data_IF_156927184308
#
_entry.id   IF_156927184308
#
_cell.length_a   1.000
_cell.length_b   1.000
_cell.length_c   1.000
_cell.angle_alpha   90.00
_cell.angle_beta   90.00
_cell.angle_gamma   90.00
#
_symmetry.space_group_name_H-M   'P 1'
#
loop_
_entity.id
_entity.type
_entity.pdbx_description
1 polymer ?
#
# COMPACT_ATOMS: atom_id res chain seq x y z
N UNK A 1 -4.85 -0.86 -21.73
CA UNK A 1 -4.01 -0.17 -21.19
C UNK A 1 -2.71 -0.17 -21.55
N UNK A 2 -2.19 0.35 -22.02
CA UNK A 2 -0.72 0.79 -22.71
C UNK A 2 0.39 0.86 -21.56
N UNK A 3 1.05 -0.21 -21.43
CA UNK A 3 2.03 -0.42 -20.72
C UNK A 3 3.59 0.59 -20.29
N UNK A 4 3.66 0.89 -21.80
CA UNK A 4 4.60 1.97 -22.25
C UNK A 4 3.81 2.92 -22.68
N UNK A 5 4.45 4.34 -22.37
CA UNK A 5 4.09 5.40 -23.28
C UNK A 5 4.74 6.04 -24.45
N UNK A 6 5.23 4.59 -25.27
CA UNK A 6 5.49 4.65 -26.72
C UNK A 6 4.62 3.90 -27.56
N UNK A 7 4.43 3.95 -28.83
CA UNK A 7 4.13 2.73 -29.85
C UNK A 7 4.75 2.84 -30.69
N UNK A 8 4.43 2.26 -32.25
CA UNK A 8 4.56 2.21 -33.24
C UNK A 8 3.79 3.35 -34.32
N UNK A 9 4.24 4.40 -34.83
CA UNK A 9 3.42 4.83 -35.73
C UNK A 9 2.16 3.99 -36.54
N UNK A 10 0.48 4.00 -36.60
CA UNK A 10 -0.01 3.35 -37.34
C UNK A 10 -0.04 3.21 -39.09
N UNK A 11 0.54 4.77 -39.28
CA UNK A 11 0.18 4.78 -40.80
C UNK A 11 2.02 4.40 -41.40
N UNK A 12 2.80 5.08 -40.39
CA UNK A 12 4.70 4.39 -40.94
C UNK A 12 5.25 4.08 -39.76
N UNK A 13 5.23 2.70 -39.72
CA UNK A 13 6.66 1.97 -38.94
C UNK A 13 7.74 1.84 -38.77
N UNK A 14 8.60 3.06 -39.81
CA UNK A 14 9.61 4.20 -39.32
C UNK A 14 10.03 4.61 -37.94
N UNK A 15 8.33 5.02 -37.94
CA UNK A 15 8.45 5.93 -36.71
C UNK A 15 7.87 5.64 -35.48
N UNK A 16 8.13 5.76 -33.69
CA UNK A 16 8.10 5.33 -33.01
C UNK A 16 7.08 7.16 -31.98
N UNK A 17 5.88 6.44 -31.81
CA UNK A 17 5.44 7.91 -31.07
C UNK A 17 5.74 7.71 -29.44
N UNK A 18 6.24 8.03 -28.76
CA UNK A 18 6.21 8.97 -27.51
C UNK A 18 5.09 10.06 -27.21
N UNK A 19 4.03 9.50 -25.78
CA UNK A 19 2.84 10.13 -25.84
C UNK A 19 2.94 10.51 -24.17
N UNK A 20 2.96 12.05 -23.81
CA UNK A 20 2.54 12.18 -22.78
C UNK A 20 1.64 13.68 -22.06
N UNK A 21 1.14 12.68 -21.28
CA UNK A 21 -0.09 13.56 -20.53
C UNK A 21 0.07 15.10 -20.26
N UNK A 22 1.25 15.43 -20.05
CA UNK A 22 1.39 16.25 -18.97
C UNK A 22 2.39 17.72 -19.84
N UNK A 23 1.98 18.48 -19.99
CA UNK A 23 2.92 19.63 -21.12
C UNK A 23 4.69 19.74 -20.11
N UNK A 24 4.49 19.77 -18.96
CA UNK A 24 5.69 19.84 -18.26
C UNK A 24 6.59 18.67 -18.37
N UNK A 25 6.60 17.31 -18.70
CA UNK A 25 6.89 16.16 -19.41
C UNK A 25 7.53 16.04 -20.52
N UNK A 26 6.11 16.62 -21.51
CA UNK A 26 6.60 16.65 -22.76
C UNK A 26 7.63 17.92 -23.39
N UNK A 27 7.94 19.15 -22.46
CA UNK A 27 9.05 19.87 -22.55
C UNK A 27 10.26 19.99 -22.00
N UNK A 28 9.86 18.70 -21.21
CA UNK A 28 11.22 18.17 -20.72
C UNK A 28 12.22 17.24 -21.62
N UNK A 29 11.14 16.51 -22.17
CA UNK A 29 11.51 15.17 -23.51
C UNK A 29 12.09 16.10 -24.64
N UNK A 30 10.87 16.82 -24.99
CA UNK A 30 11.28 18.02 -26.19
C UNK A 30 13.03 18.46 -25.91
N UNK A 31 13.28 19.16 -24.78
CA UNK A 31 14.09 19.73 -24.34
C UNK A 31 15.39 18.18 -24.95
N UNK A 32 15.34 17.46 -24.12
CA UNK A 32 16.59 15.90 -24.39
C UNK A 32 16.58 15.92 -25.45
N UNK A 33 15.68 15.62 -26.30
CA UNK A 33 15.63 15.18 -27.85
C UNK A 33 16.33 16.13 -28.64
N UNK A 34 16.47 17.79 -28.27
CA UNK A 34 16.99 18.59 -28.90
C UNK A 34 18.71 18.62 -28.78
N UNK A 35 18.74 18.71 -27.10
CA UNK A 35 20.41 18.00 -26.75
C UNK A 35 20.61 16.70 -27.66
N UNK A 36 20.42 16.04 -27.59
CA UNK A 36 21.16 14.95 -28.50
C UNK A 36 20.58 14.97 -29.83
N UNK A 37 20.09 16.23 -30.26
CA UNK A 37 20.26 16.05 -32.06
C UNK A 37 19.07 15.36 -32.61
N UNK A 38 18.36 14.53 -32.03
CA UNK A 38 17.38 13.92 -32.52
C UNK A 38 15.84 14.61 -33.34
N UNK A 39 15.98 14.47 -34.53
CA UNK A 39 14.83 15.14 -35.59
C UNK A 39 13.50 14.50 -34.76
N UNK A 40 12.37 15.30 -34.54
CA UNK A 40 11.46 14.84 -33.87
C UNK A 40 10.34 15.78 -34.69
N UNK A 41 8.79 15.01 -34.71
CA UNK A 41 7.48 16.16 -34.80
C UNK A 41 6.69 16.00 -33.19
N UNK A 42 6.66 17.04 -33.30
CA UNK A 42 5.50 17.42 -31.47
C UNK A 42 4.25 17.84 -32.18
N UNK A 43 3.12 16.94 -31.83
CA UNK A 43 2.02 17.40 -32.04
C UNK A 43 0.81 17.12 -30.80
N UNK A 44 0.28 17.98 -30.39
CA UNK A 44 -1.17 18.08 -29.66
C UNK A 44 -2.05 17.52 -29.73
N UNK A 45 -2.34 16.21 -29.44
CA UNK A 45 -4.01 15.43 -29.79
C UNK A 45 -4.91 16.01 -28.32
N UNK A 46 -5.77 16.60 -29.03
CA UNK A 46 -7.19 17.21 -28.43
C UNK A 46 -8.44 16.21 -27.83
N UNK A 47 -8.27 16.08 -26.88
CA UNK A 47 -9.93 15.33 -26.16
C UNK A 47 -11.02 15.01 -27.11
N UNK A 48 -10.97 15.74 -28.14
CA UNK A 48 -12.49 15.87 -28.75
C UNK A 48 -11.95 14.50 -29.89
N UNK A 49 -11.22 13.93 -30.04
CA UNK A 49 -10.93 12.45 -30.81
C UNK A 49 -10.63 11.38 -30.10
N UNK A 50 -10.66 11.49 -29.17
CA UNK A 50 -9.89 10.44 -28.16
C UNK A 50 -10.70 9.61 -27.15
N UNK A 51 -10.34 8.07 -26.93
CA UNK A 51 -11.53 7.62 -25.88
C UNK A 51 -10.89 7.62 -24.68
N UNK A 52 -9.72 8.57 -24.10
CA UNK A 52 -9.45 8.68 -22.93
C UNK A 52 -9.65 9.99 -22.39
N UNK A 53 -10.69 10.77 -23.40
CA UNK A 53 -10.87 12.41 -22.98
C UNK A 53 -9.90 13.34 -22.22
N UNK A 54 -8.42 13.28 -22.45
CA UNK A 54 -7.35 13.72 -22.18
C UNK A 54 -6.44 14.43 -23.37
N UNK A 55 -6.22 15.93 -23.23
CA UNK A 55 -5.07 15.56 -24.14
C UNK A 55 -3.54 15.42 -23.91
N UNK A 56 -3.06 14.63 -24.83
CA UNK A 56 -1.83 14.04 -25.40
C UNK A 56 -0.92 14.51 -26.11
N UNK A 57 0.42 15.03 -25.63
CA UNK A 57 1.56 15.40 -26.37
C UNK A 57 2.28 14.37 -26.98
N UNK A 58 2.19 13.98 -28.33
CA UNK A 58 3.21 13.33 -28.79
C UNK A 58 4.11 13.58 -29.89
N UNK A 59 5.02 12.86 -29.40
CA UNK A 59 6.61 12.75 -30.52
C UNK A 59 6.87 11.53 -31.36
N UNK A 60 6.61 12.42 -32.56
CA UNK A 60 7.07 11.12 -33.78
C UNK A 60 8.80 11.31 -34.04
N UNK A 61 9.26 10.08 -33.74
CA UNK A 61 11.09 10.09 -33.71
C UNK A 61 11.35 8.55 -34.41
N UNK A 62 11.95 8.77 -35.45
CA UNK A 62 12.39 7.90 -36.77
C UNK A 62 13.05 6.98 -35.39
N UNK A 63 13.00 5.51 -36.26
CA UNK A 63 13.24 3.84 -35.71
C UNK A 63 15.06 4.16 -35.02
N UNK A 64 15.55 4.73 -36.14
CA UNK A 64 16.96 4.56 -36.20
C UNK A 64 17.21 5.12 -34.05
N UNK A 65 16.83 6.32 -34.12
CA UNK A 65 17.03 7.27 -32.97
C UNK A 65 16.38 6.34 -31.79
N UNK A 66 15.22 5.47 -31.65
CA UNK A 66 14.25 4.83 -31.35
C UNK A 66 15.14 4.91 -29.35
N UNK A 67 16.32 3.76 -29.32
CA UNK A 67 17.23 3.67 -28.07
C UNK A 67 17.73 5.01 -27.34
N UNK A 68 18.38 5.89 -28.42
CA UNK A 68 18.37 7.07 -27.14
C UNK A 68 17.48 8.22 -26.93
N UNK A 69 16.14 7.94 -27.76
CA UNK A 69 15.03 8.47 -27.42
C UNK A 69 14.08 7.91 -26.55
N UNK A 70 14.56 6.47 -26.35
CA UNK A 70 14.18 5.73 -24.89
C UNK A 70 14.81 5.98 -23.70
N UNK A 71 15.98 5.97 -24.14
CA UNK A 71 16.94 6.82 -22.42
C UNK A 71 16.29 7.95 -22.40
N UNK A 72 16.25 8.87 -23.11
CA UNK A 72 15.57 10.06 -23.04
C UNK A 72 14.60 9.74 -22.33
N UNK A 73 13.49 9.37 -22.53
CA UNK A 73 12.09 9.13 -22.07
C UNK A 73 12.20 8.49 -20.32
N UNK A 74 12.88 7.74 -19.93
CA UNK A 74 13.33 6.74 -19.16
C UNK A 74 14.23 8.18 -18.22
N UNK A 75 14.91 9.11 -18.53
CA UNK A 75 15.02 10.16 -17.32
C UNK A 75 14.44 11.33 -17.61
N UNK A 76 13.48 11.06 -18.36
CA UNK A 76 12.02 12.28 -18.02
C UNK A 76 11.60 11.85 -16.64
N UNK A 77 11.05 10.85 -16.68
CA UNK A 77 10.62 9.94 -15.68
C UNK A 77 10.74 9.72 -14.61
N UNK A 78 12.20 9.60 -14.49
CA UNK A 78 13.21 9.14 -13.25
C UNK A 78 12.54 10.88 -12.72
N UNK A 79 13.37 12.37 -13.64
CA UNK A 79 13.31 13.15 -12.82
C UNK A 79 11.67 13.94 -12.38
N UNK A 80 10.96 13.20 -12.88
CA UNK A 80 9.26 13.92 -12.80
C UNK A 80 8.99 12.76 -11.67
N UNK A 81 9.44 11.74 -11.55
CA UNK A 81 8.79 10.64 -10.45
C UNK A 81 8.87 11.59 -9.14
N UNK A 82 7.52 11.18 -8.87
CA UNK A 82 7.49 11.53 -7.56
C UNK A 82 8.26 10.62 -6.13
N UNK A 83 8.42 11.68 -5.18
CA UNK A 83 9.20 11.07 -4.18
C UNK A 83 8.49 9.85 -3.41
N UNK A 84 9.39 8.84 -3.27
CA UNK A 84 8.34 7.19 -2.98
C UNK A 84 8.16 8.23 -1.35
N UNK A 85 8.22 9.16 -0.72
CA UNK A 85 8.01 9.23 -0.01
C UNK A 85 7.46 10.77 0.28
N UNK A 86 6.69 11.54 -0.43
CA UNK A 86 6.68 12.98 -0.59
C UNK A 86 7.02 13.81 1.19
N UNK A 87 6.48 13.62 2.18
CA UNK A 87 6.58 14.49 3.06
C UNK A 87 7.93 13.78 3.97
N UNK A 88 8.35 15.20 3.92
CA UNK A 88 10.09 15.03 4.03
C UNK A 88 10.34 14.93 5.53
N UNK A 89 9.49 15.26 6.79
CA UNK A 89 9.18 14.64 7.83
C UNK A 89 9.08 12.99 8.26
N UNK A 90 8.09 12.71 7.69
CA UNK A 90 8.05 10.83 7.01
C UNK A 90 9.31 10.29 6.62
N UNK A 91 10.07 10.87 5.74
CA UNK A 91 10.94 10.23 5.05
C UNK A 91 11.94 10.63 6.30
N UNK A 92 12.43 11.40 7.24
CA UNK A 92 13.14 11.63 8.09
C UNK A 92 13.11 10.60 9.17
N UNK A 93 12.18 10.57 9.62
CA UNK A 93 11.68 9.78 10.58
C UNK A 93 11.53 8.28 10.24
N UNK A 94 11.48 8.08 9.59
CA UNK A 94 11.98 6.33 8.75
C UNK A 94 13.24 5.74 8.90
N UNK A 95 14.29 6.80 8.67
CA UNK A 95 15.52 7.11 8.57
C UNK A 95 16.09 7.03 9.55
N UNK A 96 15.77 8.23 10.51
CA UNK A 96 16.25 7.87 11.80
C UNK A 96 15.82 6.13 12.70
N UNK A 97 14.09 6.29 12.49
CA UNK A 97 13.77 4.69 13.38
C UNK A 97 14.60 3.72 12.76
N UNK A 98 14.54 3.01 11.40
CA UNK A 98 15.46 2.46 10.58
C UNK A 98 17.01 2.30 11.16
N UNK A 99 17.88 3.59 11.09
CA UNK A 99 19.20 3.82 11.75
C UNK A 99 19.17 3.53 13.52
N UNK A 100 18.13 3.87 13.94
CA UNK A 100 17.63 3.16 15.61
C UNK A 100 17.40 2.02 15.65
N UNK A 101 16.90 1.61 14.74
CA UNK A 101 16.54 -0.38 15.07
C UNK A 101 17.84 -0.81 14.45
N UNK A 102 18.87 -0.23 13.51
CA UNK A 102 20.33 -0.79 12.88
C UNK A 102 21.17 -0.49 14.59
N UNK A 103 21.35 0.76 14.89
CA UNK A 103 22.29 0.88 16.33
C UNK A 103 22.00 -0.11 17.44
N UNK A 104 20.31 -0.18 17.87
CA UNK A 104 20.19 -1.02 18.50
C UNK A 104 20.30 -2.41 18.78
N UNK A 105 20.33 -2.88 17.10
CA UNK A 105 20.77 -4.03 16.94
C UNK A 105 22.40 -4.72 17.34
N UNK A 106 22.95 -3.30 16.76
CA UNK A 106 24.33 -3.16 16.89
C UNK A 106 24.74 -3.03 18.50
N UNK A 107 24.27 -2.32 19.22
CA UNK A 107 24.05 -2.24 20.70
C UNK A 107 23.62 -3.45 21.09
N UNK A 108 22.73 -4.44 21.37
CA UNK A 108 22.34 -5.60 21.25
C UNK A 108 22.94 -6.68 21.08
N UNK A 109 23.80 -6.83 20.13
CA UNK A 109 25.25 -7.81 19.66
C UNK A 109 26.26 -7.39 20.66
N UNK A 110 26.75 -6.35 20.92
CA UNK A 110 27.79 -5.61 21.96
C UNK A 110 27.46 -6.25 23.49
N UNK A 111 26.32 -6.09 23.75
CA UNK A 111 25.73 -6.06 25.12
C UNK A 111 25.75 -7.60 25.56
N UNK A 112 25.78 -8.67 24.57
CA UNK A 112 25.74 -9.94 24.49
C UNK A 112 26.95 -10.52 24.63
N UNK A 113 28.06 -9.83 24.24
CA UNK A 113 29.32 -10.59 24.18
C UNK A 113 29.72 -10.30 26.27
N UNK A 114 29.05 -9.61 26.42
CA UNK A 114 29.15 -9.85 27.73
C UNK A 114 28.21 -10.42 28.75
N UNK A 115 26.89 -11.05 28.73
CA UNK A 115 26.16 -12.06 29.16
C UNK A 115 25.42 -13.11 28.41
N UNK A 116 26.46 -13.58 27.28
CA UNK A 116 25.87 -14.93 26.82
C UNK A 116 25.78 -16.05 27.28
N UNK A 117 26.24 -15.88 29.13
CA UNK A 117 26.60 -16.85 30.37
C UNK A 117 25.53 -17.62 30.91
N UNK A 118 24.15 -16.64 30.57
CA UNK A 118 23.12 -16.71 31.66
C UNK A 118 21.88 -17.04 30.43
N UNK A 119 21.85 -17.55 29.27
CA UNK A 119 20.37 -17.51 27.90
C UNK A 119 20.76 -19.25 28.71
N UNK A 120 19.17 -19.82 28.86
CA UNK A 120 19.35 -21.24 28.75
C UNK A 120 19.44 -21.98 26.96
N UNK A 121 20.52 -23.11 27.52
CA UNK A 121 21.06 -23.86 26.35
C UNK A 121 19.87 -24.70 26.11
N UNK A 122 18.92 -23.91 24.43
CA UNK A 122 18.51 -24.43 23.89
C UNK A 122 17.81 -23.93 22.81
N UNK A 123 17.44 -24.33 21.78
CA UNK A 123 16.73 -24.21 20.61
C UNK A 123 15.22 -24.42 20.65
N UNK A 124 14.89 -23.03 21.37
CA UNK A 124 13.94 -22.51 22.11
C UNK A 124 12.83 -22.27 20.76
N UNK A 125 12.14 -23.16 19.95
CA UNK A 125 10.84 -22.83 19.78
C UNK A 125 9.91 -22.21 20.72
N UNK A 126 8.66 -21.27 20.35
CA UNK A 126 8.22 -20.42 20.93
C UNK A 126 6.83 -20.19 20.06
N UNK A 127 5.82 -20.54 20.91
CA UNK A 127 4.66 -20.03 20.23
C UNK A 127 3.59 -18.97 20.70
N UNK A 128 2.98 -17.92 19.72
CA UNK A 128 2.52 -16.55 20.41
C UNK A 128 1.62 -16.34 19.58
N UNK A 129 0.48 -16.15 20.32
CA UNK A 129 -1.21 -15.58 19.88
C UNK A 129 -0.89 -14.16 19.58
N UNK A 130 -1.25 -13.78 18.53
CA UNK A 130 -1.18 -11.98 18.54
C UNK A 130 -2.55 -12.09 17.96
N UNK A 131 -2.39 -10.60 18.38
CA UNK A 131 -4.10 -9.75 18.17
C UNK A 131 -3.09 -8.21 18.16
N UNK A 132 -3.89 -7.75 16.76
CA UNK A 132 -3.63 -6.18 16.20
C UNK A 132 -4.60 -5.58 15.65
N UNK A 133 -4.52 -4.08 16.42
CA UNK A 133 -5.65 -3.09 15.69
C UNK A 133 -4.80 -2.19 14.89
N UNK A 134 -4.98 -2.75 13.77
CA UNK A 134 -4.85 -1.80 12.65
C UNK A 134 -5.32 0.06 12.50
N UNK A 135 -4.55 1.10 12.21
CA UNK A 135 -4.91 2.15 11.88
C UNK A 135 -4.23 2.62 10.31
N UNK A 136 -4.30 2.68 9.69
CA UNK A 136 -4.55 3.94 8.72
C UNK A 136 -3.56 4.66 8.34
N UNK A 137 -2.32 5.20 7.77
CA UNK A 137 -1.43 6.10 7.25
C UNK A 137 -1.93 7.22 6.50
N UNK A 138 -2.50 8.09 6.56
CA UNK A 138 -2.35 8.85 5.21
C UNK A 138 -1.08 9.59 4.53
N UNK A 139 0.12 9.86 5.41
CA UNK A 139 1.18 10.20 4.53
C UNK A 139 1.54 8.94 3.42
N UNK A 140 1.49 7.52 4.06
CA UNK A 140 2.18 6.57 3.52
C UNK A 140 1.39 5.96 2.37
N UNK A 141 0.23 6.66 1.61
CA UNK A 141 -0.49 5.63 0.94
C UNK A 141 -1.74 4.98 1.74
N UNK A 142 -2.11 5.76 2.94
CA UNK A 142 -3.30 5.08 3.57
C UNK A 142 -4.22 6.83 3.75
N UNK A 143 -3.90 7.40 2.49
CA UNK A 143 -4.60 8.47 2.09
C UNK A 143 -6.08 8.33 2.08
N UNK A 144 -7.37 9.05 1.86
CA UNK A 144 -8.30 8.61 1.21
C UNK A 144 -8.37 9.12 -0.52
N UNK A 145 -8.98 8.45 -1.25
CA UNK A 145 -8.45 8.97 -2.99
C UNK A 145 -10.03 9.38 -3.10
N UNK A 146 -9.92 10.28 -3.72
CA UNK A 146 -11.21 11.08 -4.60
C UNK A 146 -11.24 11.05 -5.99
N UNK A 147 -11.77 10.55 -6.58
CA UNK A 147 -11.94 10.63 -8.03
C UNK A 147 -13.21 10.90 -8.65
N UNK A 148 -13.67 12.39 -9.17
CA UNK A 148 -14.78 13.27 -9.89
C UNK A 148 -14.39 12.67 -10.99
N UNK A 149 -15.71 12.89 -11.78
CA UNK A 149 -16.24 11.91 -13.08
C UNK A 149 -17.99 12.07 -13.52
N UNK A 150 -17.86 13.13 -14.13
CA UNK A 150 -19.11 13.04 -14.82
C UNK A 150 -20.38 13.68 -14.11
N UNK A 151 -19.95 14.80 -12.91
CA UNK A 151 -21.16 14.81 -11.85
C UNK A 151 -20.98 14.16 -10.72
N UNK A 152 -20.28 13.05 -10.48
CA UNK A 152 -20.29 12.12 -9.44
C UNK A 152 -18.85 12.32 -8.63
N UNK A 153 -18.71 12.62 -7.56
CA UNK A 153 -17.63 12.12 -6.07
C UNK A 153 -17.43 10.93 -5.81
N UNK A 154 -16.42 9.86 -6.51
CA UNK A 154 -16.25 8.81 -5.81
C UNK A 154 -15.09 9.08 -4.48
N UNK A 155 -15.49 8.68 -3.32
CA UNK A 155 -14.72 8.84 -2.12
C UNK A 155 -13.84 7.39 -1.46
N UNK A 156 -12.91 7.29 -1.72
CA UNK A 156 -12.56 6.02 -0.88
C UNK A 156 -11.58 6.44 0.43
N UNK A 157 -12.29 5.53 1.94
CA UNK A 157 -11.48 5.88 2.99
C UNK A 157 -11.26 4.79 3.51
N UNK A 158 -9.77 4.46 4.21
CA UNK A 158 -9.60 3.09 4.63
C UNK A 158 -10.04 3.48 6.33
N UNK A 159 -10.57 2.73 6.96
CA UNK A 159 -10.66 3.59 8.29
C UNK A 159 -10.21 1.95 9.30
N UNK A 160 -9.16 1.42 8.78
CA UNK A 160 -8.60 0.30 9.76
C UNK A 160 -8.76 -0.81 9.87
N UNK A 161 -8.31 -1.71 10.56
CA UNK A 161 -8.74 -2.77 10.74
C UNK A 161 -7.81 -4.07 11.92
N UNK A 162 -8.27 -5.26 11.60
CA UNK A 162 -8.04 -6.33 13.02
C UNK A 162 -7.09 -7.24 11.94
N UNK A 163 -5.90 -7.74 13.37
CA UNK A 163 -5.67 -9.35 13.02
C UNK A 163 -5.64 -10.02 14.09
N UNK A 164 -5.48 -11.10 13.88
CA UNK A 164 -5.83 -12.32 14.30
C UNK A 164 -4.93 -13.54 14.37
N UNK A 165 -3.87 -13.82 14.84
CA UNK A 165 -2.90 -15.03 14.18
C UNK A 165 -2.15 -15.60 15.61
N UNK A 166 -1.23 -16.49 14.46
CA UNK A 166 -0.23 -17.63 15.82
C UNK A 166 1.23 -17.52 15.06
N UNK A 167 2.06 -16.81 16.15
CA UNK A 167 3.13 -16.55 15.68
C UNK A 167 4.08 -17.86 16.09
N UNK A 168 4.94 -18.27 15.47
CA UNK A 168 6.30 -19.06 15.70
C UNK A 168 7.95 -18.37 16.07
N UNK A 169 8.23 -18.59 16.08
CA UNK A 169 9.16 -17.80 17.07
C UNK A 169 10.57 -19.01 17.18
N UNK A 170 11.81 -18.73 16.46
CA UNK A 170 13.01 -19.39 16.97
C UNK A 170 14.00 -18.38 17.26
N UNK A 171 14.59 -18.66 19.05
CA UNK A 171 15.42 -18.03 19.31
C UNK A 171 16.52 -18.82 19.16
N UNK A 172 17.99 -17.65 18.38
CA UNK A 172 18.80 -17.94 18.87
C UNK A 172 19.76 -17.77 20.25
N UNK A 173 20.93 -18.34 20.09
CA UNK A 173 21.88 -18.22 21.60
C UNK A 173 22.40 -16.46 21.69
N UNK A 174 22.37 -16.14 20.00
CA UNK A 174 22.47 -14.84 20.00
C UNK A 174 21.35 -13.66 20.27
N UNK A 175 21.26 -12.58 20.49
CA UNK A 175 20.73 -11.33 20.14
C UNK A 175 19.24 -12.11 19.44
N UNK A 176 19.60 -12.57 18.29
CA UNK A 176 18.85 -12.40 16.74
C UNK A 176 17.35 -13.70 17.32
N UNK A 177 16.59 -13.75 16.33
CA UNK A 177 15.21 -14.54 16.35
C UNK A 177 15.19 -14.42 15.34
N UNK A 178 14.23 -15.50 14.61
CA UNK A 178 13.17 -15.51 13.16
C UNK A 178 12.23 -15.76 13.94
N UNK A 179 10.87 -14.75 13.24
CA UNK A 179 9.63 -15.19 13.45
C UNK A 179 8.95 -15.50 11.85
N UNK A 180 7.93 -16.57 11.99
CA UNK A 180 7.32 -16.99 11.54
C UNK A 180 5.17 -16.63 11.79
N UNK A 181 4.33 -16.92 10.90
CA UNK A 181 3.51 -17.61 11.71
C UNK A 181 2.34 -17.51 10.21
N UNK A 182 0.75 -17.27 10.98
CA UNK A 182 0.31 -17.46 10.33
C UNK A 182 -1.04 -16.83 10.85
N UNK A 183 -1.62 -15.43 9.96
CA UNK A 183 -2.64 -14.08 10.89
C UNK A 183 -3.35 -14.40 9.68
N UNK A 184 -5.17 -14.02 9.91
CA UNK A 184 -6.04 -13.50 9.65
C UNK A 184 -6.20 -12.24 9.32
N UNK A 185 -6.23 -11.32 8.73
CA UNK A 185 -6.17 -9.85 8.70
C UNK A 185 -7.67 -9.44 8.12
N UNK A 186 -8.15 -8.57 8.93
CA UNK A 186 -9.59 -8.26 8.33
C UNK A 186 -9.09 -6.32 7.83
N UNK A 187 -9.43 -5.93 6.92
CA UNK A 187 -9.78 -3.79 7.22
C UNK A 187 -11.17 -3.60 6.28
N UNK A 188 -11.87 -2.69 6.85
CA UNK A 188 -12.54 -2.31 6.38
C UNK A 188 -12.35 -0.85 5.68
N UNK A 189 -12.80 -0.41 4.88
CA UNK A 189 -12.69 0.92 3.86
C UNK A 189 -14.65 1.56 3.96
N UNK A 190 -14.27 2.66 4.09
CA UNK A 190 -15.96 3.40 3.57
C UNK A 190 -15.63 4.02 1.95
N UNK A 191 -16.77 3.92 1.66
CA UNK A 191 -16.73 4.21 -0.12
C UNK A 191 -18.28 5.32 0.00
N UNK A 192 -17.61 6.52 -0.54
CA UNK A 192 -18.57 7.88 -0.26
C UNK A 192 -19.00 7.99 -1.75
N UNK A 193 -20.22 7.69 -2.10
CA UNK A 193 -20.80 8.66 -3.21
C UNK A 193 -21.60 9.93 -3.28
N UNK A 194 -21.48 10.66 -3.97
CA UNK A 194 -21.52 11.84 -4.05
C UNK A 194 -22.31 12.20 -5.52
N UNK A 195 -23.42 12.26 -6.08
CA UNK A 195 -23.93 12.70 -7.10
C UNK A 195 -24.46 14.59 -6.85
N UNK A 196 -23.64 15.10 -8.32
CA UNK A 196 -23.72 16.32 -7.93
C UNK A 196 -25.11 17.12 -8.54
N UNK A 197 -25.49 18.27 -8.07
CA UNK A 197 -26.94 18.49 -8.62
C UNK A 197 -27.24 19.25 -10.14
N UNK A 198 -27.80 18.17 -10.66
CA UNK A 198 -28.07 18.30 -12.62
C UNK A 198 -27.36 16.21 -13.06
N UNK A 199 -27.34 15.72 -12.11
CA UNK A 199 -26.49 14.62 -12.51
C UNK A 199 -27.99 13.99 -12.65
N UNK A 200 -27.76 13.20 -14.42
CA UNK A 200 -29.24 12.59 -14.81
C UNK A 200 -28.97 11.27 -13.84
N UNK A 201 -30.14 10.94 -13.50
CA UNK A 201 -30.85 9.87 -12.97
C UNK A 201 -31.68 9.16 -13.82
N UNK A 202 -32.14 7.44 -13.35
CA UNK A 202 -33.45 7.30 -14.10
C UNK A 202 -34.91 7.77 -14.17
N UNK A 203 -34.63 8.71 -13.14
CA UNK A 203 -35.60 9.64 -12.26
C UNK A 203 -36.20 11.28 -12.82
N UNK A 204 -34.72 11.19 -13.47
CA UNK A 204 -34.75 12.61 -13.50
C UNK A 204 -33.28 13.12 -13.17
N UNK A 205 -32.84 14.58 -13.08
CA UNK A 205 -31.76 15.40 -12.73
C UNK A 205 -31.53 15.45 -11.30
N UNK A 206 -30.44 15.56 -10.52
CA UNK A 206 -31.22 15.53 -9.37
C UNK A 206 -30.72 17.20 -8.84
N UNK A 207 -31.94 17.81 -8.02
CA UNK A 207 -32.07 19.21 -7.47
C UNK A 207 -31.12 19.34 -6.56
N UNK A 208 -30.43 18.71 -5.86
CA UNK A 208 -29.42 18.79 -4.49
C UNK A 208 -28.50 17.53 -4.46
N UNK A 209 -27.22 17.82 -3.92
CA UNK A 209 -26.28 16.53 -4.13
C UNK A 209 -27.04 15.70 -3.13
N UNK A 210 -26.36 14.20 -3.54
CA UNK A 210 -27.34 13.33 -2.81
C UNK A 210 -25.73 12.52 -2.70
N UNK A 211 -25.67 12.20 -1.08
CA UNK A 211 -24.63 11.66 -0.83
C UNK A 211 -24.67 9.86 -0.06
N UNK A 212 -24.16 8.87 -0.24
CA UNK A 212 -24.46 8.05 0.31
C UNK A 212 -23.33 7.06 0.89
N UNK A 213 -22.79 6.47 2.26
CA UNK A 213 -21.77 6.02 2.25
C UNK A 213 -21.58 4.20 2.62
N UNK A 214 -20.84 3.72 2.14
CA UNK A 214 -21.12 2.03 2.62
C UNK A 214 -19.73 1.82 2.48
N UNK A 215 -19.63 0.84 3.57
CA UNK A 215 -18.62 -0.08 4.37
C UNK A 215 -18.59 -1.24 3.70
N UNK A 216 -17.33 -1.62 3.31
CA UNK A 216 -17.01 -2.51 2.94
C UNK A 216 -15.65 -3.64 3.66
N UNK A 217 -15.59 -4.81 3.94
CA UNK A 217 -15.06 -5.53 4.46
C UNK A 217 -13.99 -6.96 3.98
N UNK A 218 -12.60 -6.27 3.83
CA UNK A 218 -12.00 -7.21 3.31
C UNK A 218 -11.09 -8.13 4.08
N UNK A 219 -10.80 -9.40 3.42
CA UNK A 219 -10.08 -10.51 4.33
C UNK A 219 -8.80 -10.72 3.53
N UNK A 220 -7.66 -11.05 4.98
CA UNK A 220 -6.27 -11.41 4.01
C UNK A 220 -5.72 -12.32 5.06
N UNK A 221 -4.88 -13.87 4.17
CA UNK A 221 -3.95 -14.80 5.41
C UNK A 221 -2.94 -14.13 4.98
N UNK A 222 -1.87 -13.78 5.87
CA UNK A 222 -0.58 -12.90 6.42
C UNK A 222 0.06 -14.02 7.10
N UNK A 223 1.27 -14.18 6.30
CA UNK A 223 2.89 -15.41 6.71
C UNK A 223 3.79 -14.44 6.75
N UNK A 224 3.78 -13.80 7.95
CA UNK A 224 5.37 -12.64 8.15
C UNK A 224 6.30 -13.78 8.06
N UNK A 225 7.51 -13.02 7.63
CA UNK A 225 8.86 -13.66 8.02
C UNK A 225 9.74 -12.18 8.33
N UNK A 226 9.97 -12.30 9.84
CA UNK A 226 10.77 -11.38 10.45
C UNK A 226 11.80 -11.99 11.04
N UNK A 227 13.31 -10.98 10.91
CA UNK A 227 14.34 -11.10 11.53
C UNK A 227 14.37 -9.90 12.70
N UNK A 228 14.29 -10.22 13.87
CA UNK A 228 13.92 -9.81 15.33
C UNK A 228 15.08 -10.07 16.65
N UNK A 229 15.21 -8.67 17.02
CA UNK A 229 16.97 -8.25 18.24
C UNK A 229 15.68 -8.32 18.94
N UNK A 230 16.51 -8.63 19.99
CA UNK A 230 15.92 -7.96 21.63
C UNK A 230 17.11 -7.81 22.31
N UNK A 231 16.82 -6.31 23.12
CA UNK A 231 18.01 -5.94 24.35
C UNK A 231 17.20 -5.92 25.47
N UNK A 232 17.93 -6.83 26.41
CA UNK A 232 17.16 -7.10 27.60
C UNK A 232 17.56 -5.91 28.48
N UNK A 233 16.53 -5.05 29.22
CA UNK A 233 16.54 -4.33 30.06
C UNK A 233 16.61 -4.73 31.50
N UNK A 234 15.96 -5.51 32.01
CA UNK A 234 16.25 -6.34 33.21
C UNK A 234 15.99 -8.15 33.29
N UNK A 235 16.36 -8.33 34.07
CA UNK A 235 15.41 -9.87 34.29
C UNK A 235 13.70 -10.29 33.95
N UNK A 236 12.99 -9.45 33.43
CA UNK A 236 11.79 -9.40 33.28
C UNK A 236 11.77 -9.07 31.84
N UNK A 237 12.58 -7.91 31.70
CA UNK A 237 11.46 -7.50 30.05
C UNK A 237 12.76 -7.17 29.17
N UNK A 238 12.30 -7.38 27.99
CA UNK A 238 13.19 -7.19 26.79
C UNK A 238 12.64 -6.42 25.91
N UNK A 239 13.63 -4.87 25.07
CA UNK A 239 13.11 -4.28 24.25
C UNK A 239 13.38 -5.07 23.01
N UNK A 240 12.41 -5.11 22.04
CA UNK A 240 12.38 -5.89 20.90
C UNK A 240 11.87 -4.92 19.64
N UNK A 241 13.33 -5.51 18.56
CA UNK A 241 12.88 -4.31 17.16
C UNK A 241 12.94 -5.90 16.60
N UNK A 242 12.15 -5.51 15.32
CA UNK A 242 11.77 -6.73 13.99
C UNK A 242 11.66 -5.74 13.03
N UNK A 243 12.11 -6.67 11.54
CA UNK A 243 11.78 -5.95 10.61
C UNK A 243 12.06 -7.42 9.07
N UNK A 244 11.38 -7.33 8.41
CA UNK A 244 10.90 -8.47 7.63
C UNK A 244 10.10 -8.00 6.41
N UNK A 245 9.33 -8.75 6.02
CA UNK A 245 8.34 -9.27 4.70
C UNK A 245 6.94 -9.84 5.24
N UNK A 246 6.01 -9.58 4.77
CA UNK A 246 4.82 -10.72 5.27
C UNK A 246 4.80 -11.29 3.51
N UNK A 247 4.00 -12.36 3.47
CA UNK A 247 3.18 -12.81 2.13
C UNK A 247 1.78 -12.87 2.87
N UNK A 248 1.24 -11.72 2.24
CA UNK A 248 -0.24 -11.86 2.07
C UNK A 248 -0.95 -12.16 1.04
N UNK A 249 -1.58 -12.96 1.67
CA UNK A 249 -2.84 -13.69 0.34
C UNK A 249 -4.31 -12.83 0.37
N UNK A 250 -4.58 -12.36 -0.47
CA UNK A 250 -5.97 -11.71 -0.59
C UNK A 250 -7.24 -12.94 -1.06
N UNK A 251 -8.42 -13.01 0.06
CA UNK A 251 -9.24 -14.77 -0.13
C UNK A 251 -10.08 -14.33 -1.28
N UNK A 252 -10.77 -12.83 -1.56
CA UNK A 252 -11.87 -12.41 -2.42
C UNK A 252 -11.56 -11.24 -2.80
N UNK A 253 -12.26 -10.83 -3.75
CA UNK A 253 -12.63 -9.67 -4.26
C UNK A 253 -14.02 -9.29 -3.25
N UNK A 254 -13.85 -8.09 -3.11
CA UNK A 254 -15.39 -7.56 -2.14
C UNK A 254 -16.74 -6.74 -2.89
N UNK A 255 -17.57 -6.52 -2.76
CA UNK A 255 -18.66 -5.85 -3.48
C UNK A 255 -19.41 -5.63 -2.34
N UNK A 256 -20.30 -4.84 -2.51
CA UNK A 256 -21.67 -4.00 -1.93
C UNK A 256 -22.30 -3.43 -3.30
N UNK A 257 -24.09 -3.85 -2.86
CA UNK A 257 -24.67 -2.95 -3.66
C UNK A 257 -25.59 -1.83 -2.65
N UNK A 258 -25.72 -0.62 -2.99
CA UNK A 258 -26.55 0.10 -2.41
C UNK A 258 -27.96 0.61 -3.31
N UNK A 259 -28.87 0.62 -2.61
CA UNK A 259 -30.14 0.78 -2.79
C UNK A 259 -30.77 2.03 -1.86
N UNK A 260 -30.86 3.14 -2.35
CA UNK A 260 -31.39 4.05 -1.61
C UNK A 260 -33.06 3.90 -1.67
N UNK A 261 -34.06 3.84 -0.21
CA UNK A 261 -35.52 3.45 -0.18
C UNK A 261 -35.96 4.34 0.26
N UNK A 262 -35.17 5.66 0.30
CA UNK A 262 -36.32 6.90 0.86
C UNK A 262 -36.21 8.31 0.03
N UNK A 263 -37.20 8.32 -0.76
CA UNK A 263 -37.58 9.74 -1.31
C UNK A 263 -37.18 10.43 -2.68
N UNK A 264 -35.94 9.46 -3.29
CA UNK A 264 -35.33 10.26 -4.27
C UNK A 264 -34.12 8.86 -4.63
N UNK A 265 -33.67 9.00 -5.93
CA UNK A 265 -32.98 8.31 -6.74
C UNK A 265 -32.78 6.81 -6.77
N UNK A 266 -33.40 6.21 -7.15
CA UNK A 266 -33.38 4.51 -7.39
C UNK A 266 -32.19 4.89 -8.38
N UNK A 267 -30.96 4.66 -8.26
CA UNK A 267 -29.76 4.36 -9.31
C UNK A 267 -28.94 3.57 -8.77
N UNK A 268 -29.60 2.10 -9.11
CA UNK A 268 -28.60 0.29 -8.74
C UNK A 268 -26.94 0.86 -8.96
N UNK A 269 -26.68 1.35 -7.67
CA UNK A 269 -24.96 1.07 -7.69
C UNK A 269 -24.44 -0.10 -7.61
N UNK A 270 -23.16 -0.76 -8.02
CA UNK A 270 -22.58 -1.64 -7.36
C UNK A 270 -20.82 -1.29 -7.02
N UNK A 271 -20.37 -1.26 -6.01
CA UNK A 271 -19.14 -1.10 -5.31
C UNK A 271 -18.21 -2.08 -5.44
N UNK A 272 -17.08 -2.71 -6.16
CA UNK A 272 -16.48 -3.60 -6.51
C UNK A 272 -15.50 -2.73 -5.74
N UNK A 273 -15.00 -3.96 -4.60
CA UNK A 273 -12.98 -3.63 -4.78
C UNK A 273 -12.72 -4.79 -5.32
N UNK A 274 -11.46 -4.53 -6.02
CA UNK A 274 -11.34 -5.51 -6.69
C UNK A 274 -9.84 -5.75 -6.72
N UNK A 275 -8.43 -6.85 -6.26
CA UNK A 275 -7.50 -7.66 -6.43
C UNK A 275 -6.81 -7.22 -7.79
N UNK A 276 -5.81 -6.69 -7.56
CA UNK A 276 -4.80 -6.15 -9.44
C UNK A 276 -4.12 -7.60 -8.81
N UNK A 277 -3.57 -8.33 -7.65
CA UNK A 277 -2.75 -9.31 -7.30
C UNK A 277 -3.30 -10.52 -6.59
N UNK A 278 -3.14 -11.32 -6.54
CA UNK A 278 -3.78 -12.29 -5.24
C UNK A 278 -2.75 -12.28 -3.84
N UNK A 279 -1.62 -11.62 -4.56
CA UNK A 279 -0.39 -12.04 -3.12
C UNK A 279 0.57 -10.87 -3.31
N UNK A 280 1.03 -10.25 -1.90
CA UNK A 280 1.26 -9.05 -2.05
C UNK A 280 2.86 -9.42 -1.11
N UNK A 281 3.75 -8.50 -1.03
CA UNK A 281 4.87 -8.83 -0.09
C UNK A 281 5.52 -7.17 0.69
N UNK A 282 3.84 -7.25 1.42
CA UNK A 282 4.43 -5.68 1.85
C UNK A 282 5.90 -5.93 2.78
N UNK A 283 6.45 -4.84 3.32
CA UNK A 283 7.04 -4.30 4.51
C UNK A 283 6.65 -4.57 5.73
N UNK A 284 7.36 -4.60 6.41
CA UNK A 284 6.75 -4.91 8.18
C UNK A 284 8.30 -4.77 8.86
N UNK A 285 7.87 -3.55 9.93
CA UNK A 285 8.58 -3.20 10.78
C UNK A 285 7.84 -3.08 12.43
N UNK A 286 8.34 -3.90 13.07
CA UNK A 286 7.87 -3.73 14.82
C UNK A 286 8.86 -2.67 15.59
N UNK A 287 8.66 -2.80 16.96
CA UNK A 287 9.01 -2.21 17.76
C UNK A 287 8.41 -2.03 19.19
N UNK A 288 8.61 -3.05 20.22
CA UNK A 288 7.85 -3.65 21.23
C UNK A 288 8.60 -3.85 22.27
N UNK A 289 8.07 -4.47 23.36
CA UNK A 289 8.45 -4.39 24.69
C UNK A 289 7.55 -6.02 25.09
N UNK A 290 8.51 -6.95 25.34
CA UNK A 290 8.46 -8.17 26.02
C UNK A 290 8.76 -8.34 27.48
N UNK A 291 7.30 -9.21 28.48
CA UNK A 291 7.52 -9.01 29.67
C UNK A 291 7.55 -10.50 29.61
N UNK A 292 8.42 -11.19 30.40
CA UNK A 292 8.40 -12.52 30.76
C UNK A 292 8.44 -12.58 32.37
N UNK A 293 8.11 -14.16 32.09
CA UNK A 293 7.84 -14.57 33.59
C UNK A 293 8.80 -14.67 34.42
N UNK A 294 8.29 -14.54 35.97
CA UNK A 294 9.43 -14.21 36.98
C UNK A 294 9.75 -15.52 37.25
N UNK A 295 11.42 -15.74 37.02
CA UNK A 295 12.24 -16.88 37.23
C UNK A 295 11.76 -17.67 39.13
N UNK A 296 11.28 -16.30 39.66
CA UNK A 296 11.64 -16.64 40.99
C UNK A 296 10.93 -18.28 41.46
N UNK A 297 10.10 -18.62 41.02
CA UNK A 297 8.61 -19.53 40.92
C UNK A 297 9.06 -21.01 40.28
N UNK A 298 10.48 -21.13 40.73
CA UNK A 298 11.19 -22.52 40.09
C UNK A 298 10.99 -23.18 38.84
N UNK A 299 11.83 -23.79 38.64
CA UNK A 299 12.21 -24.26 36.77
C UNK A 299 10.96 -25.38 36.20
N UNK A 300 10.15 -25.34 37.40
CA UNK A 300 8.94 -26.33 36.80
C UNK A 300 7.69 -25.47 35.80
N UNK A 301 7.49 -23.92 36.09
CA UNK A 301 6.22 -23.46 35.57
C UNK A 301 6.91 -22.43 34.98
N UNK A 302 6.92 -23.15 33.79
CA UNK A 302 6.78 -22.48 31.97
C UNK A 302 5.23 -21.43 31.82
N UNK A 303 5.35 -20.36 32.51
CA UNK A 303 4.77 -18.85 32.45
C UNK A 303 4.68 -18.44 30.75
N UNK A 304 3.37 -17.85 30.55
CA UNK A 304 3.46 -17.52 29.06
C UNK A 304 4.25 -16.07 29.54
N UNK A 305 4.97 -15.56 28.33
CA UNK A 305 4.93 -13.92 28.17
C UNK A 305 3.93 -13.31 27.92
N UNK A 306 4.31 -11.58 27.55
CA UNK A 306 3.18 -10.70 27.26
C UNK A 306 4.11 -9.89 26.26
N UNK A 307 3.60 -10.13 24.91
CA UNK A 307 4.36 -8.46 24.13
C UNK A 307 3.49 -7.40 23.87
N UNK A 308 3.90 -6.43 23.89
CA UNK A 308 3.07 -4.67 23.48
C UNK A 308 4.30 -4.58 22.41
N UNK A 309 3.81 -3.85 21.58
CA UNK A 309 4.23 -3.38 20.21
C UNK A 309 3.58 -2.22 19.54
N UNK A 310 4.26 -1.66 19.00
CA UNK A 310 3.77 -1.21 17.49
C UNK A 310 4.53 -1.73 16.58
N UNK A 311 3.71 -2.09 15.20
CA UNK A 311 4.00 -2.20 13.87
C UNK A 311 3.44 -1.02 13.05
N UNK A 312 5.05 -1.15 11.87
CA UNK A 312 4.59 -0.73 10.81
C UNK A 312 4.23 -1.58 9.63
N UNK A 313 3.39 -1.06 8.52
CA UNK A 313 3.10 -2.22 7.41
C UNK A 313 3.07 -1.49 6.09
N UNK A 314 3.33 -1.58 5.15
CA UNK A 314 3.27 -0.88 4.08
C UNK A 314 3.28 -1.82 2.78
N UNK A 315 2.28 -2.02 2.02
CA UNK A 315 2.39 -1.93 0.61
C UNK A 315 2.92 -1.69 -0.26
N UNK A 316 3.98 -2.38 -1.32
CA UNK A 316 4.73 -1.52 -1.80
C UNK A 316 4.08 -0.74 -3.30
N UNK A 317 3.11 -1.15 -3.58
CA UNK A 317 2.54 -1.01 -5.28
C UNK A 317 0.88 -1.20 -4.42
N UNK A 318 0.19 0.04 -4.75
CA UNK A 318 -1.69 -0.19 -5.13
C UNK A 318 -1.72 -2.00 -5.61
N UNK A 319 -2.62 -2.25 -4.60
CA UNK A 319 -2.65 -4.02 -5.04
C UNK A 319 -4.08 -3.67 -5.39
N UNK A 320 -5.09 -2.78 -5.20
CA UNK A 320 -6.77 -2.94 -5.06
C UNK A 320 -6.79 -1.87 -6.14
N UNK A 321 -7.70 -2.00 -6.89
CA UNK A 321 -8.48 -1.06 -7.13
C UNK A 321 -10.13 -1.34 -7.06
N UNK A 322 -10.87 -0.05 -6.92
CA UNK A 322 -12.72 -0.16 -6.80
C UNK A 322 -12.95 0.47 -8.13
N UNK A 323 -14.14 -0.22 -8.24
CA UNK A 323 -15.21 0.38 -9.41
C UNK A 323 -16.35 0.76 -8.66
N UNK A 324 -17.18 1.86 -9.17
CA UNK A 324 -18.36 2.38 -8.62
C UNK A 324 -18.83 2.25 -10.22
N UNK A 325 -20.03 1.46 -10.17
CA UNK A 325 -20.64 0.99 -11.73
C UNK A 325 -22.47 1.70 -10.97
N UNK A 326 -22.94 2.42 -12.09
CA UNK A 326 -24.12 3.05 -12.06
C UNK A 326 -24.60 2.90 -13.04
N UNK A 327 -26.22 3.40 -13.18
CA UNK A 327 -27.34 3.37 -14.84
C UNK A 327 -27.85 4.63 -14.59
N UNK A 328 -26.91 5.17 -15.80
CA UNK A 328 -27.66 6.37 -15.82
C UNK A 328 -28.29 6.37 -17.27
N UNK A 329 -30.01 6.47 -17.05
CA UNK A 329 -30.63 6.83 -17.90
C UNK A 329 -30.93 4.97 -18.41
N UNK A 330 -30.20 4.48 -19.55
CA UNK A 330 -29.93 3.49 -20.36
C UNK A 330 -28.83 3.13 -20.37
N UNK A 331 -27.64 3.67 -20.42
CA UNK A 331 -26.34 3.48 -19.83
C UNK A 331 -25.79 3.21 -18.71
N UNK A 332 -24.91 2.32 -18.27
CA UNK A 332 -23.86 2.04 -17.27
C UNK A 332 -22.55 2.84 -17.59
N UNK A 333 -22.48 3.46 -16.38
CA UNK A 333 -21.35 4.21 -16.36
C UNK A 333 -20.22 3.56 -15.57
N UNK A 334 -19.17 3.77 -15.45
CA UNK A 334 -18.16 3.49 -14.40
C UNK A 334 -17.23 4.56 -14.17
N UNK A 335 -16.44 4.58 -12.76
CA UNK A 335 -15.55 5.16 -12.44
C UNK A 335 -14.86 4.03 -11.65
N UNK A 336 -13.06 4.60 -12.05
CA UNK A 336 -11.85 3.40 -11.05
C UNK A 336 -11.13 4.38 -10.19
N UNK A 337 -10.44 3.68 -9.12
CA UNK A 337 -9.51 4.68 -8.44
C UNK A 337 -8.63 3.55 -7.70
N UNK A 338 -7.59 3.44 -7.80
CA UNK A 338 -6.02 2.85 -7.13
C UNK A 338 -5.77 3.33 -6.17
N UNK A 339 -5.66 1.73 -5.08
CA UNK A 339 -6.08 2.42 -3.66
C UNK A 339 -4.42 1.29 -3.39
N UNK A 340 -3.93 2.17 -2.24
CA UNK A 340 -2.25 1.67 -1.81
C UNK A 340 -2.79 1.47 0.00
N UNK A 341 -2.30 0.75 0.58
CA UNK A 341 -2.45 0.45 1.71
C UNK A 341 -1.29 0.54 2.78
N UNK A 342 -1.22 1.79 3.91
CA UNK A 342 -0.04 1.45 4.73
C UNK A 342 -0.82 1.53 6.49
N UNK A 343 -0.65 0.92 7.38
CA UNK A 343 -0.94 1.42 8.85
C UNK A 343 -0.18 1.20 9.72
N UNK A 344 -0.47 2.29 10.61
CA UNK A 344 0.07 1.61 11.87
C UNK A 344 -0.59 0.55 12.92
N UNK A 345 0.11 -0.44 13.48
CA UNK A 345 -0.63 -0.76 14.56
C UNK A 345 -0.24 -0.99 15.85
N UNK A 346 -0.99 -1.40 16.53
CA UNK A 346 -0.78 -1.92 18.19
C UNK A 346 -0.86 -3.21 17.66
N UNK A 347 0.12 -3.70 18.64
CA UNK A 347 0.09 -5.36 18.50
C UNK A 347 0.29 -5.66 20.12
N UNK A 348 -0.71 -6.99 20.78
CA UNK A 348 -0.38 -7.76 21.66
C UNK A 348 -0.52 -8.99 21.55
N UNK A 349 0.64 -9.82 21.89
CA UNK A 349 1.24 -10.70 22.09
C UNK A 349 1.11 -11.83 23.35
N UNK A 350 0.28 -13.04 23.22
CA UNK A 350 0.82 -13.94 24.25
C UNK A 350 1.49 -14.97 24.12
N UNK A 351 2.97 -15.04 24.36
CA UNK A 351 4.07 -15.92 24.35
C UNK A 351 3.73 -17.20 25.07
N UNK A 352 3.67 -18.33 24.82
CA UNK A 352 3.67 -19.35 25.28
C UNK A 352 4.88 -20.47 25.57
N UNK A 353 5.25 -21.03 26.91
CA UNK A 353 6.35 -21.24 27.05
C UNK A 353 6.51 -22.75 26.22
#
# INVERSE_FOLDING_TARGET
MRWTNYFTHPGDNRYYVFAFGEELHANAFEKRLNDLGIDHERHLETAEGHSTGRNEWLFGVHRDYFKKALEANHLVHAEFRDKFIPVSGVRWSLLIGTLAVILFALAGAWTQRAQAQTMPNGNNWQIAVSTTWLTPIEALGGEPVTVSEDGLDLDWTPTGGSSFGVRLLRRFPSAWSIETGLETVRYTSDWSLTFHPGFDTPQGPTESPLSDTLSLRTSRYRIPLLARTHVQINDRSLLTAAAGLSFDYLLSDAFTTGSQSEGAIYSDYLIEENRQHRATLPLRFELGWEILPSQRLGPAQKRPGVYLGVMFWREWNANRWGEATWTRQLETANVRLYMGQAAFALECRLILP
#
